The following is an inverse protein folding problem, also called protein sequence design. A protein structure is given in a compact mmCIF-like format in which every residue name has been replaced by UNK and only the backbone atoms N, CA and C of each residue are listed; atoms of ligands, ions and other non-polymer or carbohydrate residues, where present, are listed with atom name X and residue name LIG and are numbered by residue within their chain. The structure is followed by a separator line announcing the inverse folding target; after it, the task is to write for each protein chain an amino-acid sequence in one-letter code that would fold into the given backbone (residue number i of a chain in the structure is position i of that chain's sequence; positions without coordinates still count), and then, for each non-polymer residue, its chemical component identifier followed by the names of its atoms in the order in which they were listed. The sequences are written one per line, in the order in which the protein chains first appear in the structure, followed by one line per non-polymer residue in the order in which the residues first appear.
data_IF_513348570107
#
_entry.id   IF_513348570107
#
_cell.length_a   1.000
_cell.length_b   1.000
_cell.length_c   1.000
_cell.angle_alpha   90.00
_cell.angle_beta   90.00
_cell.angle_gamma   90.00
#
_symmetry.space_group_name_H-M   'P 1'
#
loop_
_entity.id
_entity.type
_entity.pdbx_description
1 polymer ?
#
# COMPACT_ATOMS: atom_id res chain seq x y z
N UNK A 1 -4.72 7.97 -4.69
CA UNK A 1 -4.77 7.10 -3.75
C UNK A 1 -3.27 6.00 -3.73
N UNK A 2 -2.55 6.11 -3.03
CA UNK A 2 -1.55 4.99 -3.13
C UNK A 2 -0.60 4.73 -1.69
N UNK A 3 0.36 3.48 -1.89
CA UNK A 3 0.76 2.57 -0.83
C UNK A 3 1.07 3.31 0.86
N UNK A 4 1.25 3.30 1.70
CA UNK A 4 1.46 3.67 3.01
C UNK A 4 3.21 3.73 3.03
N UNK A 5 3.68 3.30 2.20
CA UNK A 5 5.71 3.44 2.24
C UNK A 5 5.80 2.63 0.59
N UNK A 6 6.91 3.71 0.64
CA UNK A 6 8.24 2.86 -0.76
C UNK A 6 8.87 1.94 -0.31
N UNK A 7 8.73 0.42 -1.11
CA UNK A 7 9.81 -0.52 -0.62
C UNK A 7 11.66 0.22 -1.49
N UNK A 8 12.60 -0.44 -1.25
CA UNK A 8 13.65 -0.48 -1.65
C UNK A 8 13.29 -0.80 -3.07
N UNK A 9 14.40 -0.64 -3.72
CA UNK A 9 14.22 -1.01 -5.58
C UNK A 9 15.57 -2.28 -5.21
N UNK A 10 14.78 -3.32 -5.86
CA UNK A 10 14.61 -4.98 -5.49
C UNK A 10 14.56 -5.39 -3.96
N UNK A 11 14.03 -4.60 -3.57
CA UNK A 11 13.37 -5.27 -2.54
C UNK A 11 11.74 -5.03 -2.03
N UNK A 12 11.54 -5.37 -3.30
CA UNK A 12 9.67 -4.90 -3.67
C UNK A 12 8.46 -5.57 -2.53
N UNK A 13 7.74 -5.01 -1.47
CA UNK A 13 6.99 -6.33 -0.64
C UNK A 13 5.14 -5.40 -1.66
N UNK A 14 4.45 -6.25 -1.32
CA UNK A 14 3.26 -5.66 -1.36
C UNK A 14 2.71 -5.52 0.13
N UNK A 15 2.53 -4.07 0.34
CA UNK A 15 1.65 -3.67 1.69
C UNK A 15 0.43 -3.43 1.72
N UNK A 16 -0.46 -3.22 2.85
CA UNK A 16 -1.81 -3.48 2.52
C UNK A 16 -2.44 -2.60 2.13
N UNK A 17 -2.02 -1.53 1.61
CA UNK A 17 -2.11 0.29 0.98
C UNK A 17 -2.23 -0.47 -0.45
N UNK A 18 -1.02 -1.27 -1.04
CA UNK A 18 -0.86 -1.31 -2.55
C UNK A 18 -1.85 -2.17 -2.49
N UNK A 19 -2.17 -3.60 -1.75
CA UNK A 19 -3.61 -3.95 -2.52
C UNK A 19 -4.64 -3.43 -2.09
N UNK A 20 -5.16 -2.51 -1.41
CA UNK A 20 -5.90 -1.60 -1.13
C UNK A 20 -6.21 -0.73 -2.52
N UNK A 21 -5.02 -0.27 -2.47
CA UNK A 21 -5.41 0.66 -4.33
C UNK A 21 -5.49 0.14 -5.58
N UNK A 22 -4.47 -0.75 -5.49
CA UNK A 22 -4.64 -1.14 -6.64
C UNK A 22 -4.51 -2.81 -7.22
N UNK A 23 -5.05 -3.44 -5.89
CA UNK A 23 -4.64 -4.84 -5.69
C UNK A 23 -5.99 -6.10 -7.06
N UNK A 24 -7.21 -5.09 -6.72
CA UNK A 24 -8.21 -5.57 -8.31
C UNK A 24 -7.85 -5.15 -9.51
N UNK A 25 -6.83 -4.40 -9.92
CA UNK A 25 -5.73 -4.62 -11.46
C UNK A 25 -5.19 -5.78 -11.70
N UNK A 26 -4.88 -6.31 -10.86
CA UNK A 26 -4.08 -7.67 -10.84
C UNK A 26 -4.89 -8.99 -11.21
N UNK A 27 -4.53 -9.65 -12.01
CA UNK A 27 -5.86 -10.84 -12.30
C UNK A 27 -5.32 -11.85 -11.70
N UNK A 28 -4.38 -11.52 -11.34
CA UNK A 28 -3.90 -12.98 -9.59
C UNK A 28 -4.65 -12.90 -8.25
N UNK A 29 -5.24 -11.42 -7.89
CA UNK A 29 -5.89 -11.13 -6.72
C UNK A 29 -7.19 -11.20 -7.24
N UNK A 30 -7.52 -11.30 -8.16
CA UNK A 30 -8.82 -11.45 -8.74
C UNK A 30 -9.73 -12.46 -8.25
N UNK A 31 -8.56 -13.23 -9.01
CA UNK A 31 -8.47 -14.97 -9.21
C UNK A 31 -8.75 -15.30 -7.67
N UNK A 32 -7.74 -15.01 -6.86
CA UNK A 32 -7.84 -15.30 -5.36
C UNK A 32 -8.78 -15.05 -5.03
N UNK A 33 -9.57 -14.01 -5.44
CA UNK A 33 -10.94 -13.48 -4.26
C UNK A 33 -12.03 -14.43 -4.86
N UNK A 34 -11.78 -14.62 -6.04
CA UNK A 34 -13.21 -15.79 -6.68
C UNK A 34 -13.12 -16.68 -6.13
N UNK A 35 -12.14 -17.30 -5.51
CA UNK A 35 -11.54 -19.10 -5.04
C UNK A 35 -11.33 -18.72 -3.63
N UNK A 36 -11.94 -17.41 -2.45
CA UNK A 36 -11.92 -17.37 -1.39
C UNK A 36 -11.20 -17.79 -0.78
N UNK A 37 -9.96 -16.96 -1.54
CA UNK A 37 -8.49 -17.15 -1.25
C UNK A 37 -7.99 -16.19 0.23
N UNK A 38 -8.69 -14.99 -0.93
CA UNK A 38 -8.47 -13.52 -0.52
C UNK A 38 -10.06 -13.18 -0.09
N UNK A 39 -10.01 -12.89 1.06
CA UNK A 39 -11.90 -12.02 1.53
C UNK A 39 -11.80 -10.50 0.12
N UNK A 40 -12.71 -10.53 -0.38
CA UNK A 40 -13.15 -8.81 -0.97
C UNK A 40 -12.39 -7.77 -0.19
N UNK A 41 -13.54 -7.89 0.69
CA UNK A 41 -13.03 -6.83 2.19
C UNK A 41 -11.84 -6.69 2.32
N UNK A 42 -10.92 -7.21 2.48
CA UNK A 42 -9.69 -7.38 2.36
C UNK A 42 -9.06 -6.29 1.56
N UNK A 43 -9.68 -5.89 0.26
CA UNK A 43 -9.20 -4.89 -0.76
C UNK A 43 -9.40 -3.75 -0.19
N UNK A 44 -10.31 -3.26 0.83
CA UNK A 44 -10.69 -1.88 1.20
C UNK A 44 -9.73 -1.53 2.38
N UNK A 45 -9.27 0.02 2.45
CA UNK A 45 -8.89 0.19 4.19
C UNK A 45 -9.48 -0.26 4.96
N UNK A 46 -8.68 -0.74 5.86
CA UNK A 46 -9.28 -1.00 7.31
C UNK A 46 -9.39 0.40 7.93
N UNK A 47 -10.62 0.22 8.93
CA UNK A 47 -10.73 1.04 9.98
C UNK A 47 -10.02 2.12 10.58
N UNK A 48 -8.58 1.38 10.79
CA UNK A 48 -7.93 1.84 12.07
C UNK A 48 -6.49 2.12 11.37
N UNK A 49 -6.42 1.96 9.69
CA UNK A 49 -5.29 2.38 8.96
C UNK A 49 -4.97 3.81 9.08
N UNK A 50 -3.69 4.13 8.66
CA UNK A 50 -3.28 5.43 8.70
C UNK A 50 -4.11 5.79 7.39
N UNK A 51 -4.26 6.92 6.63
CA UNK A 51 -4.87 7.93 5.22
C UNK A 51 -3.63 7.48 4.23
N UNK A 52 -4.39 6.52 3.25
CA UNK A 52 -3.25 6.40 1.90
C UNK A 52 -3.01 8.00 1.66
N UNK A 53 -2.13 7.86 1.40
CA UNK A 53 -1.65 9.28 0.60
C UNK A 53 -2.60 9.07 -0.91
N UNK A 54 -2.61 10.78 -1.24
CA UNK A 54 -3.67 11.00 -2.48
C UNK A 54 -2.42 10.58 -3.56
N UNK A 55 -1.49 10.94 -3.89
CA UNK A 55 -0.31 11.08 -4.95
C UNK A 55 1.14 10.37 -4.60
N UNK A 56 1.95 10.00 -5.08
CA UNK A 56 3.00 9.23 -4.53
C UNK A 56 4.00 10.53 -4.30
N UNK A 57 3.72 12.09 -4.70
CA UNK A 57 4.78 13.01 -3.87
C UNK A 57 4.60 13.06 -2.42
N UNK A 58 3.39 12.77 -2.17
CA UNK A 58 3.06 12.69 -0.38
C UNK A 58 4.02 11.41 -0.02
N UNK A 59 4.00 10.04 -0.69
CA UNK A 59 4.73 9.18 -0.33
C UNK A 59 6.29 9.62 0.34
N UNK A 60 6.62 10.60 -0.99
CA UNK A 60 7.90 10.53 -0.40
C UNK A 60 8.42 11.71 0.38
N UNK A 61 7.83 12.93 0.52
CA UNK A 61 7.80 13.73 1.64
C UNK A 61 7.78 13.45 3.10
N UNK A 62 6.68 12.81 3.32
CA UNK A 62 6.58 11.41 4.31
C UNK A 62 8.24 10.81 4.83
N UNK A 63 8.76 9.88 3.60
CA UNK A 63 10.40 9.33 3.75
C UNK A 63 11.10 10.26 4.24
N UNK A 64 11.17 11.67 3.37
CA UNK A 64 11.77 12.95 3.37
C UNK A 64 12.01 13.19 5.05
N UNK A 65 10.56 13.54 5.66
CA UNK A 65 10.62 14.02 7.38
C UNK A 65 11.18 12.83 7.73
N UNK A 66 10.82 11.43 7.78
CA UNK A 66 11.17 10.52 8.53
C UNK A 66 12.59 10.26 9.03
N UNK A 67 13.21 10.56 7.56
CA UNK A 67 14.98 10.73 7.58
C UNK A 67 15.37 12.04 8.21
N UNK A 68 14.73 13.00 8.44
CA UNK A 68 15.32 14.48 8.93
C UNK A 68 15.45 14.08 10.17
N UNK A 69 14.15 13.37 11.30
CA UNK A 69 13.91 13.03 12.25
C UNK A 69 14.78 11.87 12.91
N UNK A 70 15.96 11.45 11.80
CA UNK A 70 16.63 10.24 12.49
C UNK A 70 18.60 10.88 12.26
N UNK A 71 17.96 12.21 11.94
CA UNK A 71 19.86 12.72 11.96
C UNK A 71 19.42 13.80 13.54
N UNK A 72 18.51 13.94 14.38
CA UNK A 72 18.44 15.10 15.45
C UNK A 72 18.77 14.41 16.09
#
# INVERSE_FOLDING_TARGET
MFACHQSRVGEEFACAGWLATVGHCHPKVRLACVQGWVPEASLAPGRDWPALHANYGDVLRKLEEAADDSTA
#
